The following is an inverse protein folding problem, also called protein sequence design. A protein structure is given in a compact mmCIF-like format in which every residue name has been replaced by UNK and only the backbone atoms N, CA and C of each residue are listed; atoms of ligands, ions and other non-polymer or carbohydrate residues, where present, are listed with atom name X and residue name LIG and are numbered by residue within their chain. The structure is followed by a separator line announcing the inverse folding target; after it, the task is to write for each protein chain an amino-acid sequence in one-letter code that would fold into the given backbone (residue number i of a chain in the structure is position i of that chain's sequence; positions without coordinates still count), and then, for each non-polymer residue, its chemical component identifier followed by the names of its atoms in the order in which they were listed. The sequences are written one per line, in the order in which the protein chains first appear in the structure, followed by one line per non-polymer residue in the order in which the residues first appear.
data_IF_055077112655
#
_entry.id   IF_055077112655
#
_cell.length_a   1.000
_cell.length_b   1.000
_cell.length_c   1.000
_cell.angle_alpha   90.00
_cell.angle_beta   90.00
_cell.angle_gamma   90.00
#
_symmetry.space_group_name_H-M   'P 1'
#
loop_
_entity.id
_entity.type
_entity.pdbx_description
1 polymer ?
#
# COMPACT_ATOMS: atom_id res chain seq x y z
N UNK A 1 -11.96 -3.28 -6.68
CA UNK A 1 -11.28 -2.68 -4.94
C UNK A 1 -10.76 -4.08 -4.93
N UNK A 2 -9.63 -3.78 -4.28
CA UNK A 2 -8.60 -4.55 -4.18
C UNK A 2 -7.99 -4.48 -2.43
N UNK A 3 -7.71 -5.32 -1.17
CA UNK A 3 -7.40 -5.17 -0.11
C UNK A 3 -5.94 -5.82 -0.34
N UNK A 4 -5.19 -4.94 0.61
CA UNK A 4 -3.64 -5.39 0.71
C UNK A 4 -3.43 -5.40 2.30
N UNK A 5 -2.42 -6.13 2.74
CA UNK A 5 -2.42 -6.10 4.01
C UNK A 5 -1.03 -5.25 4.02
N UNK A 6 -0.77 -4.73 6.00
CA UNK A 6 0.29 -4.16 5.96
C UNK A 6 1.52 -5.31 6.60
N UNK A 7 2.77 -5.28 5.96
CA UNK A 7 3.78 -5.98 6.19
C UNK A 7 4.63 -5.09 7.10
N UNK A 8 4.62 -3.85 6.76
CA UNK A 8 5.79 -3.61 8.05
C UNK A 8 5.76 -1.93 8.28
N UNK A 9 5.93 -1.39 9.43
CA UNK A 9 5.20 0.11 9.52
C UNK A 9 6.81 1.09 10.05
N UNK A 10 7.55 2.03 9.32
CA UNK A 10 8.40 2.75 9.74
C UNK A 10 8.39 4.26 9.73
N UNK A 11 7.93 4.55 11.22
CA UNK A 11 7.54 5.66 11.12
C UNK A 11 6.31 6.16 10.39
N UNK A 12 6.43 7.15 9.10
CA UNK A 12 5.00 7.18 8.10
C UNK A 12 5.40 6.59 7.24
N UNK A 13 6.36 5.83 6.64
CA UNK A 13 6.66 4.85 6.05
C UNK A 13 5.90 3.35 6.02
N UNK A 14 4.82 2.86 5.36
CA UNK A 14 4.20 1.96 5.46
C UNK A 14 4.64 0.65 4.25
N UNK A 15 5.04 -0.38 4.36
CA UNK A 15 5.12 -1.45 3.11
C UNK A 15 3.37 -1.85 3.23
N UNK A 16 2.76 -2.35 2.14
CA UNK A 16 1.73 -3.21 1.98
C UNK A 16 2.17 -4.32 0.98
N UNK A 17 1.37 -5.24 1.31
CA UNK A 17 1.39 -6.18 0.32
C UNK A 17 -0.28 -6.66 -0.80
N UNK A 18 -0.04 -6.42 -2.16
CA UNK A 18 -1.21 -7.19 -2.56
C UNK A 18 -1.11 -8.05 -3.74
N UNK A 19 -1.86 -8.46 -3.59
CA UNK A 19 -2.38 -9.88 -4.92
C UNK A 19 -1.53 -9.30 -6.17
N UNK A 20 -0.99 -10.40 -6.57
CA UNK A 20 -0.07 -9.72 -8.19
C UNK A 20 -0.52 -9.22 -9.39
N UNK A 21 -2.14 -9.87 -9.06
CA UNK A 21 -3.03 -9.11 -10.54
C UNK A 21 -3.71 -7.84 -9.86
N UNK A 22 -2.97 -6.98 -8.89
CA UNK A 22 -3.66 -6.08 -8.27
C UNK A 22 -3.15 -4.96 -7.46
N UNK A 23 -1.95 -5.16 -8.03
CA UNK A 23 -0.98 -4.54 -7.74
C UNK A 23 -1.29 -2.37 -7.90
N UNK A 24 -1.10 -2.01 -6.76
CA UNK A 24 -1.76 -0.48 -7.27
C UNK A 24 -0.33 0.50 -7.76
N UNK A 25 -0.40 1.74 -8.45
CA UNK A 25 0.45 2.06 -9.48
C UNK A 25 0.25 3.27 -8.61
N UNK A 26 2.15 3.67 -8.74
CA UNK A 26 2.66 5.17 -8.01
C UNK A 26 1.88 5.99 -8.17
N UNK A 27 1.88 7.14 -7.07
CA UNK A 27 0.44 8.16 -6.55
C UNK A 27 -0.87 7.36 -6.55
N UNK A 28 -1.27 6.06 -6.52
CA UNK A 28 -3.11 6.02 -5.91
C UNK A 28 -3.10 5.78 -4.52
N UNK A 29 -4.12 6.10 -4.21
CA UNK A 29 -3.93 6.25 -2.59
C UNK A 29 -4.98 5.19 -1.84
N UNK A 30 -4.00 4.92 -1.18
CA UNK A 30 -4.84 3.54 -0.37
C UNK A 30 -5.57 4.42 0.61
N UNK A 31 -7.15 4.24 1.31
CA UNK A 31 -7.43 4.09 2.73
C UNK A 31 -7.79 3.16 3.57
N UNK A 32 -7.88 3.51 4.91
CA UNK A 32 -8.29 2.33 5.83
C UNK A 32 -9.47 2.66 6.10
N UNK A 33 -10.72 1.13 5.59
CA UNK A 33 -12.16 1.74 5.89
C UNK A 33 -12.73 2.38 7.59
N UNK A 34 -11.46 1.68 8.85
CA UNK A 34 -11.90 2.38 10.29
C UNK A 34 -10.88 3.34 10.30
N UNK A 35 -10.12 4.14 9.32
CA UNK A 35 -9.72 5.62 10.01
C UNK A 35 -9.68 6.56 8.96
N UNK A 36 -9.95 7.22 9.12
CA UNK A 36 -9.63 8.62 8.18
C UNK A 36 -7.88 8.99 8.28
N UNK A 37 -7.32 7.98 7.13
CA UNK A 37 -6.16 7.55 6.79
C UNK A 37 -5.87 7.29 5.67
N UNK A 38 -5.13 8.33 4.72
CA UNK A 38 -4.65 8.02 3.05
C UNK A 38 -3.29 7.54 3.34
N UNK A 39 -2.45 7.04 2.57
CA UNK A 39 -1.41 6.44 2.33
C UNK A 39 -1.38 6.72 0.76
N UNK A 40 -0.07 7.56 0.30
CA UNK A 40 0.03 7.10 -1.03
C UNK A 40 1.17 6.45 -1.73
N UNK A 41 1.02 5.35 -2.73
CA UNK A 41 1.94 4.66 -3.52
C UNK A 41 3.15 5.29 -3.46
N UNK A 42 4.18 5.40 -2.98
CA UNK A 42 6.06 5.93 -3.67
C UNK A 42 6.41 5.23 -4.59
N UNK A 43 6.45 3.78 -4.18
CA UNK A 43 7.13 2.96 -4.94
C UNK A 43 6.65 1.21 -4.79
N UNK A 44 7.24 0.87 -6.00
CA UNK A 44 6.42 -0.77 -6.13
C UNK A 44 8.29 -1.49 -5.69
N UNK A 45 8.37 -2.38 -4.65
CA UNK A 45 9.27 -3.19 -4.17
C UNK A 45 9.35 -4.60 -5.03
N UNK A 46 8.60 -4.58 -5.39
CA UNK A 46 8.50 -5.80 -5.99
C UNK A 46 7.78 -7.22 -5.48
N UNK A 47 7.47 -8.55 -5.81
CA UNK A 47 6.65 -9.54 -4.78
C UNK A 47 5.39 -8.92 -4.56
N UNK A 48 4.71 -8.03 -4.83
CA UNK A 48 3.54 -7.73 -5.07
C UNK A 48 2.86 -6.64 -3.50
N UNK A 49 4.73 -6.35 -3.31
CA UNK A 49 4.54 -5.18 -2.01
C UNK A 49 4.46 -3.72 -2.67
N UNK A 50 4.15 -2.98 -2.19
CA UNK A 50 3.90 -1.19 -2.20
C UNK A 50 4.53 -0.61 -1.13
N UNK A 51 5.21 0.49 -1.20
CA UNK A 51 5.68 1.57 -0.03
C UNK A 51 4.82 3.02 -0.16
N UNK A 52 4.34 2.97 0.42
CA UNK A 52 4.13 4.41 0.68
C UNK A 52 4.50 5.50 1.47
#
# INVERSE_FOLDING_TARGET
MSIGTVTQVIGAVVDVEFPRDAIPKVHDALTLDDRDLTLEVQQQLGDGVVRT
#
